data_IF_301349583811
#
_entry.id   IF_301349583811
#
_cell.length_a   1.000
_cell.length_b   1.000
_cell.length_c   1.000
_cell.angle_alpha   90.00
_cell.angle_beta   90.00
_cell.angle_gamma   90.00
#
_symmetry.space_group_name_H-M   'P 1'
#
loop_
_entity.id
_entity.type
_entity.pdbx_description
1 polymer ?
#
# COMPACT_ATOMS: atom_id res chain seq x y z
N UNK A 1 -15.26 22.75 0.22
CA UNK A 1 -13.87 23.00 0.67
C UNK A 1 -14.12 22.80 2.32
N UNK A 2 -12.84 22.50 2.81
CA UNK A 2 -12.18 23.11 4.27
C UNK A 2 -11.67 24.41 3.72
N UNK A 3 -12.24 25.13 4.73
CA UNK A 3 -11.78 26.91 4.61
C UNK A 3 -11.69 27.46 5.92
N UNK A 4 -10.30 27.79 6.25
CA UNK A 4 -10.29 28.73 7.42
C UNK A 4 -10.92 29.88 7.45
N UNK A 5 -11.30 30.56 9.20
CA UNK A 5 -12.00 31.14 9.44
C UNK A 5 -11.26 32.47 9.43
N UNK A 6 -9.95 32.47 9.64
CA UNK A 6 -8.96 33.84 10.30
C UNK A 6 -8.12 33.95 9.32
N UNK A 7 -7.75 32.95 8.14
CA UNK A 7 -6.85 33.45 6.70
C UNK A 7 -7.51 32.68 5.47
N UNK A 8 -6.51 33.55 4.62
CA UNK A 8 -7.40 32.85 2.78
C UNK A 8 -7.23 31.33 2.65
N UNK A 9 -6.48 30.67 3.77
CA UNK A 9 -6.31 28.97 3.79
C UNK A 9 -7.61 28.16 3.28
N UNK A 10 -7.60 27.73 2.56
CA UNK A 10 -8.75 26.60 1.56
C UNK A 10 -8.43 25.15 1.00
N UNK A 11 -8.69 24.23 1.50
CA UNK A 11 -8.51 22.99 0.65
C UNK A 11 -9.56 21.60 0.25
N UNK A 12 -9.52 21.06 -0.86
CA UNK A 12 -11.23 20.45 -1.19
C UNK A 12 -11.28 19.25 -0.65
N UNK A 13 -12.60 19.60 -0.26
CA UNK A 13 -12.90 18.51 0.96
C UNK A 13 -12.98 16.86 0.24
N UNK A 14 -12.38 17.07 -1.19
CA UNK A 14 -12.22 15.81 -1.51
C UNK A 14 -11.40 16.01 -2.49
N UNK A 15 -10.01 14.75 -2.47
CA UNK A 15 -8.87 15.00 -3.35
C UNK A 15 -8.47 13.36 -3.91
N UNK A 16 -8.43 13.08 -5.08
CA UNK A 16 -8.10 12.06 -6.20
C UNK A 16 -9.03 11.14 -5.20
N UNK A 17 -10.47 11.39 -5.57
CA UNK A 17 -11.36 10.73 -5.41
C UNK A 17 -11.78 10.00 -3.88
N UNK A 18 -11.10 10.75 -3.03
CA UNK A 18 -11.58 10.35 -1.37
C UNK A 18 -11.82 11.32 -1.14
N UNK A 19 -12.67 11.44 -0.24
CA UNK A 19 -13.21 12.30 0.94
C UNK A 19 -11.88 12.64 2.49
N UNK A 20 -11.41 13.34 2.68
CA UNK A 20 -10.70 13.39 3.90
C UNK A 20 -11.82 13.60 5.05
N UNK A 21 -11.30 12.86 6.53
CA UNK A 21 -12.11 12.99 7.37
C UNK A 21 -11.29 14.43 8.09
N UNK A 22 -12.32 14.44 9.34
CA UNK A 22 -12.08 16.04 10.25
C UNK A 22 -10.75 16.39 10.67
N UNK A 23 -10.31 14.57 11.32
CA UNK A 23 -9.05 14.24 12.16
C UNK A 23 -8.04 14.75 11.14
N UNK A 24 -8.29 14.28 10.05
CA UNK A 24 -6.71 13.61 8.78
C UNK A 24 -6.96 15.29 8.17
N UNK A 25 -7.72 16.05 8.22
CA UNK A 25 -7.24 17.69 7.91
C UNK A 25 -6.27 18.44 9.62
N UNK A 26 -6.91 17.87 10.51
CA UNK A 26 -6.53 18.46 11.88
C UNK A 26 -5.01 18.25 11.78
N UNK A 27 -4.77 16.42 12.05
CA UNK A 27 -3.37 15.98 11.48
C UNK A 27 -2.11 16.85 10.57
N UNK A 28 -3.15 17.03 9.27
CA UNK A 28 -2.46 17.79 8.43
C UNK A 28 -2.04 19.05 8.66
N UNK A 29 -2.88 20.21 8.98
CA UNK A 29 -2.76 21.23 9.61
C UNK A 29 -1.55 21.37 10.69
N UNK A 30 -2.21 20.15 11.73
CA UNK A 30 -0.97 20.58 12.82
C UNK A 30 0.44 20.06 12.37
N UNK A 31 0.53 18.67 12.38
CA UNK A 31 1.67 18.49 11.65
C UNK A 31 2.48 18.50 10.30
N UNK A 32 2.40 19.33 9.62
CA UNK A 32 2.22 19.27 8.47
C UNK A 32 1.91 17.96 7.00
N UNK A 33 1.30 16.77 8.00
CA UNK A 33 1.72 15.45 6.86
C UNK A 33 0.39 14.30 7.54
N UNK A 34 0.09 13.93 6.87
CA UNK A 34 -1.14 12.66 7.62
C UNK A 34 -1.05 11.90 6.82
N UNK A 35 -1.22 10.37 7.45
CA UNK A 35 -1.36 9.01 6.43
C UNK A 35 -0.82 7.49 7.44
N UNK A 36 -0.02 7.17 6.90
CA UNK A 36 -0.87 6.74 5.44
C UNK A 36 -2.10 6.85 4.63
N UNK A 37 -3.05 7.20 4.41
CA UNK A 37 -4.51 7.13 4.13
C UNK A 37 -4.27 6.18 2.96
N UNK A 38 -5.25 5.62 2.55
CA UNK A 38 -5.98 4.67 1.95
C UNK A 38 -7.43 4.79 1.18
N UNK A 39 -7.59 4.62 -0.13
CA UNK A 39 -8.53 4.64 -0.84
C UNK A 39 -8.71 5.78 -1.95
N UNK A 40 -7.29 6.80 -2.14
CA UNK A 40 -7.00 7.72 -3.41
C UNK A 40 -6.93 6.96 -4.64
N UNK A 41 -7.80 7.98 -5.74
CA UNK A 41 -7.72 6.91 -6.98
C UNK A 41 -6.48 7.44 -8.06
N UNK A 42 -5.88 6.86 -8.81
CA UNK A 42 -5.44 7.71 -10.02
C UNK A 42 -6.24 8.22 -11.08
N UNK A 43 -5.37 8.82 -12.37
CA UNK A 43 -6.58 9.18 -13.35
C UNK A 43 -6.81 7.72 -14.16
N UNK A 44 -6.47 6.30 -13.97
CA UNK A 44 -7.53 5.45 -14.49
C UNK A 44 -8.04 4.44 -13.28
N UNK A 45 -8.24 5.26 -12.15
CA UNK A 45 -9.48 4.36 -10.86
C UNK A 45 -8.70 3.73 -10.25
N UNK A 46 -7.40 3.58 -10.42
CA UNK A 46 -6.75 2.36 -9.69
C UNK A 46 -6.46 2.73 -7.98
N UNK A 47 -6.95 2.02 -7.16
CA UNK A 47 -7.10 2.48 -5.82
C UNK A 47 -5.52 2.10 -5.40
N UNK A 48 -5.20 3.71 -4.13
CA UNK A 48 -3.63 4.00 -3.92
C UNK A 48 -3.93 4.04 -2.30
N UNK A 49 -2.51 4.29 -1.84
CA UNK A 49 -2.30 4.40 -0.35
C UNK A 49 -0.99 5.75 -0.64
N UNK A 50 -1.27 6.83 0.04
CA UNK A 50 0.00 7.67 0.10
C UNK A 50 -0.21 8.32 1.66
N UNK A 51 1.02 9.04 1.80
CA UNK A 51 1.06 10.03 2.74
C UNK A 51 0.40 11.06 2.10
N UNK A 52 -0.51 12.55 2.60
CA UNK A 52 -0.40 13.59 2.46
C UNK A 52 0.47 14.76 3.13
N UNK A 53 1.08 15.23 2.33
CA UNK A 53 1.77 16.75 3.37
C UNK A 53 1.46 17.73 2.52
N UNK A 54 1.52 18.93 2.84
CA UNK A 54 1.06 20.13 2.56
C UNK A 54 2.84 20.69 1.86
N UNK A 55 3.13 21.49 0.75
CA UNK A 55 3.78 22.10 0.11
C UNK A 55 4.05 23.35 0.72
N UNK A 56 4.95 24.13 0.03
CA UNK A 56 5.28 25.40 0.12
C UNK A 56 4.03 26.84 0.10
N UNK A 57 3.26 26.81 -0.84
CA UNK A 57 1.82 26.44 -1.17
C UNK A 57 0.82 26.40 -0.10
N UNK A 58 1.06 26.10 0.87
CA UNK A 58 0.07 24.86 2.03
C UNK A 58 -1.04 24.35 1.06
N UNK A 59 -0.86 23.74 -0.25
CA UNK A 59 -1.54 23.01 -0.50
C UNK A 59 -1.34 21.59 -0.21
N UNK A 60 -2.20 20.17 -0.37
CA UNK A 60 -2.35 18.57 -0.19
C UNK A 60 -1.48 18.19 -1.29
N UNK A 61 -0.15 17.51 -0.83
CA UNK A 61 0.51 16.76 -2.24
C UNK A 61 0.77 15.71 -1.56
N UNK A 62 1.08 14.61 -2.48
CA UNK A 62 0.78 12.95 -2.49
C UNK A 62 1.67 12.84 -2.33
N UNK A 63 3.05 12.35 -0.71
CA UNK A 63 3.79 11.62 -0.63
C UNK A 63 3.58 9.84 -0.83
N UNK A 64 4.55 9.65 -1.98
CA UNK A 64 4.86 7.95 -2.34
C UNK A 64 5.38 7.35 -1.90
N UNK A 65 6.41 7.83 -0.73
CA UNK A 65 8.15 7.78 -0.78
C UNK A 65 8.87 7.49 -1.71
N UNK A 66 8.25 7.68 -3.04
CA UNK A 66 8.84 7.69 -4.28
C UNK A 66 9.83 9.03 -4.25
N UNK A 67 10.71 9.09 -3.91
CA UNK A 67 11.66 10.60 -4.90
C UNK A 67 11.17 10.45 -6.75
N UNK A 68 10.84 11.53 -6.20
CA UNK A 68 9.96 12.20 -8.24
C UNK A 68 11.66 11.68 -9.02
N UNK A 69 11.30 12.05 -10.28
CA UNK A 69 12.29 11.73 -11.42
C UNK A 69 12.77 13.13 -11.22
N UNK A 70 13.33 14.29 -10.64
CA UNK A 70 13.93 15.05 -9.93
C UNK A 70 15.60 14.68 -9.76
N UNK A 71 16.07 14.99 -10.99
CA UNK A 71 17.53 15.18 -10.78
C UNK A 71 18.44 15.75 -9.20
N UNK A 72 17.58 16.69 -8.59
CA UNK A 72 18.01 17.09 -7.69
C UNK A 72 17.33 16.35 -6.11
N UNK A 73 16.99 15.43 -6.31
CA UNK A 73 16.78 14.28 -4.98
C UNK A 73 18.17 14.47 -4.41
N UNK A 74 17.76 14.73 -2.45
CA UNK A 74 18.75 14.95 -2.13
C UNK A 74 19.09 13.29 -1.32
N UNK A 75 20.07 13.26 -1.13
CA UNK A 75 20.86 11.87 -0.60
C UNK A 75 20.02 11.78 0.67
N UNK A 76 19.29 11.04 0.97
CA UNK A 76 18.76 10.03 1.89
C UNK A 76 18.93 9.54 2.67
N UNK A 77 19.22 10.09 4.13
CA UNK A 77 20.03 9.58 5.14
C UNK A 77 19.27 8.41 6.17
N UNK A 78 19.90 7.34 6.03
CA UNK A 78 19.27 6.46 6.90
C UNK A 78 20.42 6.03 7.98
N UNK A 79 21.22 6.85 8.49
CA UNK A 79 22.62 6.62 9.48
C UNK A 79 21.75 6.16 11.19
N UNK A 80 20.41 7.26 11.00
CA UNK A 80 19.92 7.25 12.08
C UNK A 80 18.67 5.85 12.80
N UNK A 81 18.17 5.32 11.76
CA UNK A 81 17.52 3.97 11.14
C UNK A 81 18.49 2.74 11.50
N UNK A 82 17.72 1.84 12.17
CA UNK A 82 17.99 -0.07 12.41
C UNK A 82 17.25 -0.51 11.16
N UNK A 83 17.84 -0.94 10.40
CA UNK A 83 17.67 -1.63 8.92
C UNK A 83 17.20 -2.80 9.76
N UNK A 84 15.94 -3.26 8.41
CA UNK A 84 14.96 -4.42 8.45
C UNK A 84 15.83 -5.63 8.27
N UNK A 85 16.78 -5.77 7.56
CA UNK A 85 17.42 -7.08 6.82
C UNK A 85 18.09 -6.55 5.64
N UNK A 86 18.42 -7.95 4.51
CA UNK A 86 19.14 -7.46 3.51
C UNK A 86 18.06 -7.47 2.47
N UNK A 87 18.58 -6.55 1.29
CA UNK A 87 17.67 -6.49 0.35
C UNK A 87 17.69 -7.60 -0.65
N UNK A 88 16.62 -8.49 -1.32
CA UNK A 88 17.12 -9.70 -1.56
C UNK A 88 17.32 -9.53 -3.15
N UNK A 89 17.15 -8.14 -3.59
CA UNK A 89 17.84 -8.04 -4.61
C UNK A 89 19.46 -7.66 -4.65
N UNK A 90 19.91 -6.43 -4.07
CA UNK A 90 21.00 -6.40 -4.40
C UNK A 90 21.76 -6.35 -2.75
N UNK A 91 21.38 -7.04 -1.73
CA UNK A 91 21.95 -7.52 -0.30
C UNK A 91 22.33 -5.83 0.00
N UNK A 92 22.16 -4.77 -0.19
CA UNK A 92 22.16 -3.37 0.60
C UNK A 92 20.97 -3.40 1.51
N UNK A 93 21.20 -2.44 2.51
CA UNK A 93 20.05 -2.23 3.82
C UNK A 93 19.15 -2.17 3.12
N UNK A 94 17.79 -2.68 4.02
CA UNK A 94 16.10 -1.99 3.77
C UNK A 94 15.81 -1.35 5.15
N UNK A 95 15.39 0.00 5.35
CA UNK A 95 14.68 0.91 5.49
C UNK A 95 13.07 1.47 5.51
N UNK A 96 12.73 2.09 6.48
CA UNK A 96 11.93 2.58 6.77
C UNK A 96 11.61 3.97 5.68
N UNK A 97 10.73 4.44 4.83
CA UNK A 97 11.00 5.33 4.09
C UNK A 97 9.54 5.94 3.47
N UNK A 98 8.95 7.11 4.65
CA UNK A 98 7.56 7.23 4.50
C UNK A 98 6.65 6.02 4.44
N UNK A 99 5.59 5.62 3.69
CA UNK A 99 4.73 4.75 3.52
C UNK A 99 5.07 3.37 2.73
N UNK A 100 6.83 3.25 2.67
CA UNK A 100 7.07 2.51 2.24
C UNK A 100 8.70 1.50 2.71
N UNK A 101 8.84 0.45 2.72
CA UNK A 101 9.93 -0.11 3.30
C UNK A 101 10.52 -0.36 1.78
N UNK A 102 11.83 0.40 1.71
CA UNK A 102 13.17 0.86 0.75
C UNK A 102 14.16 0.31 1.05
N UNK A 103 14.89 0.05 -0.25
CA UNK A 103 16.35 -0.27 -0.34
C UNK A 103 17.59 0.83 -0.44
N UNK A 104 18.19 1.08 0.90
CA UNK A 104 19.12 2.24 0.65
C UNK A 104 19.67 2.81 -0.91
N UNK A 105 19.78 1.47 -2.04
CA UNK A 105 20.02 2.00 -2.82
C UNK A 105 18.97 1.98 -3.83
N UNK A 106 17.94 2.23 -3.70
CA UNK A 106 17.20 2.79 -4.20
C UNK A 106 16.36 4.31 -4.21
N UNK A 107 16.83 4.80 -3.74
CA UNK A 107 16.40 6.28 -3.16
C UNK A 107 17.74 7.10 -3.47
N UNK A 108 17.68 8.29 -3.46
CA UNK A 108 18.76 9.46 -3.64
C UNK A 108 19.06 9.71 -5.33
N UNK A 109 20.35 10.43 -5.50
CA UNK A 109 20.80 10.55 -7.11
C UNK A 109 21.13 9.27 -7.31
N UNK A 110 21.96 8.70 -6.86
CA UNK A 110 22.89 7.36 -7.34
C UNK A 110 22.07 5.92 -7.33
N UNK A 111 20.82 6.12 -7.41
CA UNK A 111 20.00 4.65 -7.42
C UNK A 111 20.23 3.63 -8.19
N UNK A 112 20.81 2.56 -7.78
CA UNK A 112 21.39 1.32 -8.29
C UNK A 112 20.63 0.29 -8.06
N UNK A 113 19.27 0.15 -7.57
CA UNK A 113 18.12 -0.82 -6.96
C UNK A 113 16.91 -0.04 -7.20
N UNK A 114 15.49 -1.00 -7.28
CA UNK A 114 14.51 -0.61 -7.09
C UNK A 114 13.96 -1.45 -6.53
N UNK A 115 14.07 -2.37 -5.46
CA UNK A 115 13.35 -2.82 -4.55
C UNK A 115 12.61 -1.46 -3.21
N UNK A 116 11.07 -1.90 -3.51
CA UNK A 116 10.41 -1.04 -2.88
C UNK A 116 8.97 -2.05 -2.52
N UNK A 117 8.60 -1.85 -1.00
CA UNK A 117 7.50 -2.41 -0.56
C UNK A 117 6.63 -1.89 0.25
N UNK A 118 5.16 -1.45 -0.13
CA UNK A 118 4.12 -0.81 0.71
C UNK A 118 4.41 -1.10 2.13
N UNK A 119 4.18 -0.22 3.14
CA UNK A 119 3.94 -0.64 4.37
C UNK A 119 2.50 -0.72 5.13
N UNK A 120 1.31 -0.36 3.71
CA UNK A 120 0.38 -1.15 3.61
C UNK A 120 -0.26 -1.50 2.44
N UNK A 121 -0.76 -3.22 2.02
CA UNK A 121 -0.76 -3.52 1.01
C UNK A 121 -2.54 -3.91 0.83
N UNK A 122 -3.03 -3.48 0.06
CA UNK A 122 -4.61 -3.66 -0.04
C UNK A 122 -5.21 -4.24 1.20
N UNK A 123 -5.01 -2.68 2.07
CA UNK A 123 -5.68 -2.19 3.53
C UNK A 123 -5.17 -3.47 4.28
N UNK A 124 -4.31 -3.87 4.08
CA UNK A 124 -4.05 -4.49 5.50
C UNK A 124 -2.20 -3.88 5.54
N UNK A 125 -2.03 -3.61 6.86
CA UNK A 125 -0.26 -3.27 7.40
C UNK A 125 0.36 -4.28 7.53
N UNK A 126 1.28 -4.09 6.87
CA UNK A 126 2.77 -4.60 7.15
C UNK A 126 3.74 -4.32 8.14
N UNK A 127 4.06 -4.98 9.50
CA UNK A 127 4.74 -4.48 10.27
C UNK A 127 5.80 -4.92 9.64
N UNK A 128 6.69 -4.01 10.87
CA UNK A 128 8.23 -4.15 10.95
C UNK A 128 8.86 -5.52 10.68
N UNK A 129 8.45 -6.02 11.58
CA UNK A 129 8.67 -7.53 12.35
C UNK A 129 8.65 -8.50 10.95
N UNK A 130 7.36 -8.38 10.38
CA UNK A 130 7.03 -8.98 8.91
C UNK A 130 7.53 -8.65 7.45
N UNK A 131 7.55 -7.59 7.83
CA UNK A 131 9.06 -7.22 6.35
C UNK A 131 10.38 -7.93 6.71
N UNK A 132 11.25 -7.48 8.06
CA UNK A 132 12.08 -8.33 8.23
C UNK A 132 12.06 -9.98 8.52
N UNK A 133 10.80 -10.58 8.20
CA UNK A 133 11.05 -11.72 8.01
C UNK A 133 10.61 -12.59 6.71
N UNK A 134 10.20 -11.45 5.86
CA UNK A 134 10.03 -11.32 4.66
C UNK A 134 11.35 -11.24 3.60
N UNK A 135 12.13 -10.41 4.38
CA UNK A 135 13.92 -10.29 3.95
C UNK A 135 14.72 -11.88 4.31
N UNK A 136 14.48 -12.14 5.29
CA UNK A 136 15.31 -13.38 5.82
C UNK A 136 14.72 -14.93 5.01
N UNK A 137 13.45 -14.79 5.74
CA UNK A 137 12.63 -16.11 5.52
C UNK A 137 12.75 -16.08 3.81
N UNK A 138 12.24 -14.93 2.57
CA UNK A 138 12.00 -15.06 1.64
C UNK A 138 10.39 -14.93 1.53
N UNK A 139 10.02 -14.87 2.59
CA UNK A 139 8.25 -14.89 2.82
C UNK A 139 7.64 -14.26 4.01
N UNK A 140 6.38 -13.82 4.66
CA UNK A 140 5.76 -13.65 5.77
C UNK A 140 5.39 -14.95 6.13
N UNK A 141 4.65 -15.01 7.25
CA UNK A 141 3.37 -15.62 7.59
C UNK A 141 1.94 -15.51 7.03
N UNK A 142 0.87 -15.91 7.60
CA UNK A 142 -0.18 -16.09 6.43
C UNK A 142 -1.13 -14.44 7.24
N UNK A 143 -1.20 -13.51 6.35
CA UNK A 143 -1.88 -11.93 6.75
C UNK A 143 -3.75 -12.41 6.22
N UNK A 144 -4.24 -12.33 6.76
CA UNK A 144 -5.42 -11.96 7.08
C UNK A 144 -6.38 -11.23 6.66
N UNK A 145 -5.76 -10.03 6.69
CA UNK A 145 -6.75 -9.22 6.51
C UNK A 145 -6.90 -7.75 5.23
N UNK A 146 -6.48 -8.77 3.98
CA UNK A 146 -6.18 -7.96 2.63
C UNK A 146 -7.41 -8.30 2.21
N UNK A 147 -7.98 -7.12 1.59
CA UNK A 147 -9.04 -6.75 0.96
C UNK A 147 -9.06 -6.84 -0.59
N UNK A 148 -9.91 -7.47 -1.45
CA UNK A 148 -9.79 -7.55 -3.09
C UNK A 148 -10.27 -6.44 -3.55
N UNK A 149 -9.31 -5.98 -4.81
CA UNK A 149 -9.94 -4.38 -5.08
C UNK A 149 -10.96 -5.47 -5.63
N UNK A 150 -10.69 -6.21 -6.75
CA UNK A 150 -11.80 -7.26 -7.50
C UNK A 150 -13.17 -7.52 -6.95
N UNK A 151 -12.62 -7.99 -5.42
CA UNK A 151 -14.52 -8.77 -5.41
C UNK A 151 -15.08 -7.89 -3.96
N UNK A 152 -14.23 -7.36 -3.53
CA UNK A 152 -13.82 -6.53 -2.12
C UNK A 152 -14.04 -7.67 -1.12
N UNK A 153 -14.24 -8.56 -1.03
CA UNK A 153 -14.15 -9.75 -0.08
C UNK A 153 -12.83 -9.46 0.69
N UNK A 154 -12.31 -9.83 1.87
CA UNK A 154 -11.24 -10.28 2.92
C UNK A 154 -10.40 -11.40 2.51
N UNK A 155 -9.74 -12.05 2.14
CA UNK A 155 -8.59 -12.74 1.86
C UNK A 155 -7.38 -13.56 2.81
N UNK A 156 -6.74 -14.36 2.87
CA UNK A 156 -6.01 -14.50 3.39
C UNK A 156 -4.52 -15.15 2.82
N UNK A 157 -3.12 -14.47 2.79
CA UNK A 157 -1.95 -14.89 1.93
C UNK A 157 -0.50 -14.51 2.46
N UNK A 158 0.36 -15.43 2.02
CA UNK A 158 1.62 -15.02 2.58
C UNK A 158 2.13 -13.70 1.51
N UNK A 159 3.04 -12.92 1.92
CA UNK A 159 3.68 -12.22 0.92
C UNK A 159 4.88 -12.98 0.97
N UNK A 160 5.47 -12.97 -0.37
CA UNK A 160 6.50 -13.39 -0.88
C UNK A 160 7.51 -12.90 -1.87
N UNK A 161 8.94 -12.65 -1.79
CA UNK A 161 9.58 -12.01 -2.65
C UNK A 161 9.45 -12.70 -3.70
N UNK A 162 9.39 -12.02 -4.92
CA UNK A 162 9.30 -12.53 -6.37
C UNK A 162 10.42 -12.29 -7.20
N UNK A 163 11.78 -12.76 -7.30
CA UNK A 163 13.03 -12.77 -7.92
C UNK A 163 12.42 -12.44 -9.51
N UNK A 164 11.51 -13.19 -9.95
CA UNK A 164 11.05 -13.17 -11.25
C UNK A 164 10.56 -11.55 -11.99
N UNK A 165 9.70 -11.43 -11.10
CA UNK A 165 9.37 -10.18 -11.34
C UNK A 165 9.35 -9.00 -10.62
N UNK A 166 11.12 -8.86 -9.49
CA UNK A 166 11.51 -7.74 -8.97
C UNK A 166 10.25 -7.51 -7.79
N UNK A 167 9.65 -8.38 -7.38
CA UNK A 167 8.68 -7.45 -6.17
C UNK A 167 7.89 -8.60 -5.06
N UNK A 168 7.68 -7.96 -3.95
CA UNK A 168 6.93 -8.96 -3.25
C UNK A 168 5.10 -8.98 -4.04
N UNK A 169 5.04 -10.14 -3.69
CA UNK A 169 3.92 -11.09 -4.40
C UNK A 169 2.67 -11.81 -3.49
N UNK A 170 1.96 -12.06 -3.60
CA UNK A 170 1.05 -13.09 -3.44
C UNK A 170 1.29 -14.78 -3.31
N UNK A 171 1.47 -15.32 -2.43
CA UNK A 171 1.60 -16.82 -2.39
C UNK A 171 -0.06 -16.99 -1.58
N UNK A 172 -0.82 -17.78 -2.13
CA UNK A 172 -2.00 -18.74 -1.12
C UNK A 172 -1.87 -19.78 -0.44
N UNK A 173 -2.16 -20.45 0.28
CA UNK A 173 -2.63 -21.25 0.76
C UNK A 173 -3.10 -22.48 -0.19
N UNK A 174 -2.39 -23.51 -0.21
CA UNK A 174 -2.64 -24.64 -0.98
C UNK A 174 -4.43 -24.86 -0.85
N UNK A 175 -5.42 -25.10 -1.94
CA UNK A 175 -6.72 -24.86 -1.51
C UNK A 175 -7.04 -26.75 -1.16
N UNK A 176 -7.29 -26.93 -0.10
CA UNK A 176 -7.70 -28.18 0.03
C UNK A 176 -9.08 -28.38 -1.03
N UNK A 177 -9.17 -29.76 -2.34
CA UNK A 177 -9.39 -29.96 -3.08
C UNK A 177 -11.34 -29.92 -2.93
N UNK A 178 -11.85 -29.15 -3.14
CA UNK A 178 -13.43 -28.75 -2.75
C UNK A 178 -14.08 -30.13 -2.87
N UNK A 179 -14.71 -31.08 -2.60
CA UNK A 179 -15.32 -31.70 -2.38
C UNK A 179 -16.70 -31.51 -3.64
N UNK A 180 -16.52 -32.01 -4.75
CA UNK A 180 -17.89 -31.64 -5.83
C UNK A 180 -19.16 -32.01 -4.84
N UNK A 181 -19.86 -30.60 -5.02
CA UNK A 181 -21.34 -30.10 -4.88
C UNK A 181 -22.04 -31.24 -5.71
N UNK A 182 -21.96 -32.80 -5.16
CA UNK A 182 -23.25 -33.54 -6.19
C UNK A 182 -24.53 -32.65 -6.88
N UNK A 183 -24.64 -32.78 -8.21
CA UNK A 183 -25.44 -32.19 -8.72
C UNK A 183 -26.79 -33.19 -8.69
N UNK A 184 -27.77 -33.07 -7.70
CA UNK A 184 -29.03 -32.79 -7.82
C UNK A 184 -29.96 -32.74 -9.05
N UNK A 185 -29.98 -34.40 -10.06
CA UNK A 185 -30.59 -33.74 -10.98
C UNK A 185 -31.98 -33.91 -10.70
N UNK A 186 -33.43 -34.49 -11.06
CA UNK A 186 -34.24 -34.90 -11.36
C UNK A 186 -35.58 -34.30 -10.46
N UNK A 187 -36.65 -33.86 -11.13
CA UNK A 187 -38.00 -33.60 -10.03
C UNK A 187 -38.85 -33.37 -11.36
N UNK A 188 -39.44 -33.47 -12.39
CA UNK A 188 -40.22 -33.14 -13.71
C UNK A 188 -41.50 -33.71 -12.64
N UNK A 189 -42.70 -32.59 -13.11
CA UNK A 189 -43.91 -32.83 -13.45
C UNK A 189 -44.75 -32.00 -14.10
N UNK A 190 -45.37 -32.01 -15.13
CA UNK A 190 -46.75 -31.80 -15.88
C UNK A 190 -47.72 -32.27 -15.23
N UNK A 191 -48.54 -31.42 -14.53
CA UNK A 191 -49.70 -30.42 -15.89
C UNK A 191 -50.94 -29.68 -14.91
N UNK A 192 -51.91 -28.93 -15.58
CA UNK A 192 -52.41 -28.54 -16.73
C UNK A 192 -52.76 -27.45 -16.73
N UNK A 193 -53.72 -27.03 -17.40
CA UNK A 193 -54.62 -25.91 -18.01
C UNK A 193 -55.80 -25.54 -16.53
N UNK A 194 -56.18 -24.11 -16.20
CA UNK A 194 -57.79 -24.35 -16.48
C UNK A 194 -57.65 -22.55 -16.46
#
# INVERSE_FOLDING_TARGET
KFACQACDWATWKIVAGRQFEIDEIEGLLSTGRVGPLTGFRNKMGRLFNAEVMLNDEQLPTFDFGQPKEDENAEPVDFSGQESLGRCPKCGGGVFEHGTSYVCEKSVGPARSCDFRSGKVILQQPIERSQMSRLLDEGRTELLRGFISNKTRRKFSAFLKWDASAGKVGFEFEPKAPKAAKAAKSGGARKKATS
#
